data_IF_953777550827
#
_entry.id   IF_953777550827
#
_cell.length_a   1.000
_cell.length_b   1.000
_cell.length_c   1.000
_cell.angle_alpha   90.00
_cell.angle_beta   90.00
_cell.angle_gamma   90.00
#
_symmetry.space_group_name_H-M   'P 1'
#
loop_
_entity.id
_entity.type
_entity.pdbx_description
1 polymer ?
#
# COMPACT_ATOMS: atom_id res chain seq x y z
N UNK A 1 4.52 17.36 -3.85
CA UNK A 1 3.60 15.82 -4.36
C UNK A 1 4.54 14.89 -3.91
N UNK A 2 6.03 14.87 -4.35
CA UNK A 2 7.07 14.04 -4.15
C UNK A 2 6.80 13.25 -2.80
N UNK A 3 6.49 13.75 -1.31
CA UNK A 3 6.47 13.33 -0.48
C UNK A 3 4.97 12.74 0.19
N UNK A 4 4.13 13.23 -0.77
CA UNK A 4 2.84 12.52 -0.33
C UNK A 4 2.90 10.92 -1.25
N UNK A 5 3.72 11.03 -2.48
CA UNK A 5 4.07 9.56 -2.56
C UNK A 5 4.60 8.30 -1.75
N UNK A 6 5.93 9.16 -1.45
CA UNK A 6 6.40 8.70 -0.75
C UNK A 6 5.78 8.07 0.76
N UNK A 7 4.57 8.82 1.07
CA UNK A 7 3.65 8.39 2.11
C UNK A 7 2.68 7.40 1.87
N UNK A 8 2.22 7.45 0.53
CA UNK A 8 1.10 6.22 0.41
C UNK A 8 2.48 5.26 0.21
N UNK A 9 3.70 4.99 -0.40
CA UNK A 9 4.51 3.70 -0.26
C UNK A 9 4.59 2.75 0.74
N UNK A 10 5.03 3.96 1.94
CA UNK A 10 5.18 3.48 3.13
C UNK A 10 4.44 2.61 4.04
N UNK A 11 2.56 3.22 4.06
CA UNK A 11 1.50 3.21 4.11
C UNK A 11 1.29 1.77 3.51
N UNK A 12 1.48 1.29 2.42
CA UNK A 12 1.58 0.23 1.72
C UNK A 12 2.44 -0.59 2.32
N UNK A 13 3.65 -0.03 2.26
CA UNK A 13 4.85 -1.59 3.16
C UNK A 13 4.53 -1.82 4.33
N UNK A 14 4.05 -0.86 5.50
CA UNK A 14 3.70 -1.16 6.67
C UNK A 14 2.06 -2.18 6.53
N UNK A 15 1.68 -1.93 5.66
CA UNK A 15 0.25 -3.28 5.48
C UNK A 15 0.58 -3.92 5.11
N UNK A 16 1.78 -4.74 3.94
CA UNK A 16 2.14 -5.61 3.94
C UNK A 16 3.42 -6.02 5.12
N UNK A 17 3.55 -5.97 5.93
CA UNK A 17 4.22 -5.66 7.28
C UNK A 17 3.37 -6.29 8.24
N UNK A 18 2.42 -5.75 8.68
CA UNK A 18 1.64 -6.09 9.84
C UNK A 18 0.32 -7.00 9.78
N UNK A 19 0.05 -7.05 7.81
CA UNK A 19 -0.14 -8.90 7.89
C UNK A 19 0.85 -10.10 7.82
N UNK A 20 1.96 -9.76 7.91
CA UNK A 20 3.04 -11.07 8.20
C UNK A 20 3.18 -11.15 9.34
N UNK A 21 3.59 -9.61 10.03
CA UNK A 21 3.36 -9.62 11.75
C UNK A 21 2.55 -10.56 12.73
N UNK A 22 1.18 -10.44 11.92
CA UNK A 22 0.10 -11.28 12.38
C UNK A 22 0.49 -12.63 12.24
N UNK A 23 0.48 -13.13 11.31
CA UNK A 23 1.20 -14.90 10.72
C UNK A 23 1.84 -15.05 11.60
N UNK A 24 2.97 -14.51 12.02
CA UNK A 24 3.97 -15.36 12.62
C UNK A 24 3.75 -15.36 14.02
N UNK A 25 2.86 -14.62 14.46
CA UNK A 25 2.02 -14.80 15.61
C UNK A 25 0.96 -15.80 16.10
N UNK A 26 0.67 -16.39 15.51
CA UNK A 26 -0.31 -17.15 15.33
C UNK A 26 -2.04 -16.73 15.49
N UNK A 27 -1.69 -15.64 15.83
CA UNK A 27 -3.41 -15.10 16.40
C UNK A 27 -4.68 -15.09 15.24
N UNK A 28 -4.50 -15.42 13.88
CA UNK A 28 -5.03 -14.97 13.24
C UNK A 28 -6.24 -16.03 13.26
N UNK A 29 -6.33 -17.35 14.15
CA UNK A 29 -7.33 -18.01 14.46
C UNK A 29 -8.36 -18.22 15.68
N UNK A 30 -7.76 -17.40 16.97
CA UNK A 30 -8.95 -17.32 18.18
C UNK A 30 -9.07 -15.92 18.31
N UNK A 31 -10.58 -15.35 18.10
CA UNK A 31 -11.22 -14.27 18.71
C UNK A 31 -10.51 -13.21 19.08
N UNK A 32 -9.69 -12.59 18.28
CA UNK A 32 -9.25 -11.36 18.30
C UNK A 32 -10.04 -10.57 18.91
N UNK A 33 -10.10 -10.34 20.25
CA UNK A 33 -11.05 -9.55 21.00
C UNK A 33 -11.84 -7.96 20.30
N UNK A 34 -12.05 -7.33 19.88
CA UNK A 34 -12.68 -6.05 19.55
C UNK A 34 -12.19 -5.14 20.07
N UNK A 35 -11.66 -5.36 21.28
CA UNK A 35 -10.96 -4.30 21.58
C UNK A 35 -9.29 -3.88 20.78
N UNK A 36 -8.44 -5.14 20.44
CA UNK A 36 -7.67 -5.19 19.28
C UNK A 36 -7.78 -4.20 18.46
N UNK A 37 -9.14 -4.57 17.39
CA UNK A 37 -9.01 -4.29 16.44
C UNK A 37 -9.66 -2.68 16.29
N UNK A 38 -10.11 -1.84 17.64
CA UNK A 38 -10.02 -1.05 17.60
C UNK A 38 -8.42 0.09 18.19
N UNK A 39 -7.78 -0.78 18.80
CA UNK A 39 -6.70 -0.16 19.28
C UNK A 39 -5.76 -0.06 17.72
N UNK A 40 -5.73 -0.92 17.13
CA UNK A 40 -5.16 -1.03 16.02
C UNK A 40 -5.83 0.27 14.55
N UNK A 41 -6.57 0.38 14.89
CA UNK A 41 -7.42 1.48 14.23
C UNK A 41 -6.83 3.31 14.32
N UNK A 42 -7.38 3.40 15.86
CA UNK A 42 -6.27 4.16 16.30
C UNK A 42 -4.97 4.78 16.32
N UNK A 43 -4.56 3.48 16.08
CA UNK A 43 -2.70 3.69 15.75
C UNK A 43 -2.53 4.06 14.72
N UNK A 44 -3.40 3.06 13.73
CA UNK A 44 -3.16 3.54 11.72
C UNK A 44 -3.12 4.87 11.83
N UNK A 45 -4.15 5.60 11.97
CA UNK A 45 -4.98 7.12 11.97
C UNK A 45 -4.04 8.12 13.00
N UNK A 46 -3.15 7.91 13.56
CA UNK A 46 -2.60 8.63 13.97
C UNK A 46 -1.06 8.69 13.54
N UNK A 47 -0.92 7.39 13.47
CA UNK A 47 0.45 7.19 12.49
C UNK A 47 0.57 8.27 11.25
N UNK A 48 -0.83 8.07 10.23
CA UNK A 48 -1.21 8.34 8.93
C UNK A 48 -0.88 9.99 9.11
N UNK A 49 -1.87 11.06 9.90
CA UNK A 49 -1.33 11.63 10.71
C UNK A 49 -0.03 12.30 10.69
N UNK A 50 1.14 11.61 11.79
CA UNK A 50 2.26 11.97 11.60
C UNK A 50 2.90 11.70 10.03
N UNK A 51 2.66 11.15 9.59
CA UNK A 51 3.23 10.65 8.14
C UNK A 51 3.03 12.09 7.38
N UNK A 52 1.81 12.41 7.36
CA UNK A 52 1.12 13.83 6.95
C UNK A 52 2.25 15.06 6.91
N UNK A 53 2.09 14.87 8.45
CA UNK A 53 2.72 16.12 9.45
C UNK A 53 4.35 16.43 8.60
N UNK A 54 4.98 15.27 8.53
CA UNK A 54 6.40 15.04 8.62
C UNK A 54 6.45 15.59 6.98
N UNK A 55 5.55 14.58 6.16
CA UNK A 55 5.82 15.61 4.45
C UNK A 55 5.40 17.15 4.00
N UNK A 56 4.95 17.29 4.97
CA UNK A 56 4.22 18.73 4.89
C UNK A 56 5.89 19.70 4.90
N UNK A 57 5.73 19.14 6.59
CA UNK A 57 7.58 19.69 6.92
C UNK A 57 8.28 19.71 6.27
N UNK A 58 8.92 18.19 5.90
CA UNK A 58 9.67 18.08 4.52
C UNK A 58 9.20 18.34 3.48
N UNK A 59 8.50 18.93 2.86
CA UNK A 59 8.37 19.75 1.84
C UNK A 59 8.41 21.33 1.70
N UNK A 60 7.67 22.12 3.08
CA UNK A 60 8.25 23.12 3.41
C UNK A 60 9.92 23.32 3.37
N UNK A 61 10.88 22.18 3.97
CA UNK A 61 12.06 22.46 4.35
C UNK A 61 12.45 22.36 2.73
N UNK A 62 12.41 21.75 1.67
CA UNK A 62 13.00 21.86 0.06
C UNK A 62 12.29 22.62 -0.54
N UNK A 63 11.16 23.15 -0.23
CA UNK A 63 11.21 24.51 -0.44
C UNK A 63 11.86 25.71 -0.30
N UNK A 64 12.35 25.72 1.16
CA UNK A 64 13.07 26.80 1.70
C UNK A 64 13.76 27.78 -0.04
N UNK A 65 14.89 26.51 -0.30
CA UNK A 65 15.93 27.02 -1.20
C UNK A 65 14.97 27.58 -2.25
N UNK A 66 14.05 27.48 -2.74
CA UNK A 66 14.05 27.52 -3.82
C UNK A 66 12.72 28.93 -3.85
N UNK A 67 12.38 29.53 -2.20
CA UNK A 67 12.30 30.96 -2.39
C UNK A 67 13.34 31.54 -2.72
N UNK A 68 14.73 31.73 -2.24
CA UNK A 68 15.53 32.50 -2.89
C UNK A 68 16.10 32.45 -4.15
N UNK A 69 16.24 31.03 -4.43
CA UNK A 69 16.77 31.05 -5.82
C UNK A 69 15.78 31.79 -6.68
N UNK A 70 14.65 31.71 -6.68
CA UNK A 70 14.00 32.36 -8.29
C UNK A 70 13.95 33.86 -7.71
N UNK A 71 13.42 34.50 -9.07
CA UNK A 71 13.38 35.80 -9.15
C UNK A 71 12.35 36.11 -9.95
N UNK A 72 11.53 37.25 -9.96
CA UNK A 72 10.94 37.68 -11.54
C UNK A 72 11.54 38.80 -12.00
N UNK A 73 11.73 38.01 -13.46
CA UNK A 73 12.46 39.27 -14.46
C UNK A 73 11.23 40.06 -15.05
N UNK A 74 11.22 41.17 -15.33
CA UNK A 74 10.33 42.15 -16.55
C UNK A 74 10.83 42.13 -17.54
N UNK A 75 10.53 41.50 -18.79
CA UNK A 75 11.23 41.78 -20.13
C UNK A 75 9.69 42.62 -20.57
N UNK A 76 9.71 43.89 -20.41
CA UNK A 76 9.01 45.36 -21.12
C UNK A 76 7.43 44.82 -21.31
N UNK A 77 6.74 43.73 -22.17
CA UNK A 77 5.64 43.37 -22.28
C UNK A 77 5.25 42.22 -21.52
N UNK A 78 6.12 41.45 -20.72
CA UNK A 78 5.84 40.01 -19.84
C UNK A 78 6.81 40.01 -18.48
N UNK A 79 6.17 39.27 -17.62
CA UNK A 79 7.41 39.43 -16.47
C UNK A 79 7.18 37.58 -16.65
N UNK A 80 8.63 37.15 -16.46
CA UNK A 80 9.08 35.71 -16.30
C UNK A 80 9.55 35.20 -14.55
N UNK A 81 8.89 34.16 -13.99
CA UNK A 81 9.57 33.97 -12.95
C UNK A 81 10.41 32.76 -12.77
N UNK A 82 12.08 33.31 -13.07
CA UNK A 82 13.02 32.54 -13.51
C UNK A 82 14.18 32.23 -12.01
N UNK A 83 14.69 31.61 -12.34
CA UNK A 83 16.27 31.19 -11.30
C UNK A 83 16.90 32.29 -11.54
N UNK A 84 17.58 33.05 -10.36
CA UNK A 84 18.46 33.63 -10.33
C UNK A 84 19.71 33.71 -11.46
N UNK A 85 20.39 32.51 -11.81
CA UNK A 85 21.73 32.52 -12.19
C UNK A 85 20.71 31.96 -14.00
N UNK A 86 19.80 32.15 -14.50
CA UNK A 86 19.09 32.51 -15.69
C UNK A 86 18.79 33.97 -15.85
N UNK A 87 18.19 34.45 -14.83
CA UNK A 87 18.40 36.02 -14.72
C UNK A 87 19.61 36.59 -15.43
N UNK A 88 21.02 36.49 -14.47
CA UNK A 88 22.53 36.35 -15.00
C UNK A 88 22.56 36.47 -16.09
N UNK A 89 22.77 35.33 -16.58
CA UNK A 89 22.74 34.31 -18.10
C UNK A 89 22.25 35.83 -18.80
N UNK A 90 21.18 36.05 -18.99
CA UNK A 90 20.38 36.94 -19.85
C UNK A 90 20.71 38.29 -20.03
N UNK A 91 21.21 39.06 -18.85
CA UNK A 91 21.70 40.15 -18.87
C UNK A 91 23.28 40.35 -19.56
N UNK A 92 23.83 38.91 -19.44
CA UNK A 92 25.09 39.16 -19.90
C UNK A 92 24.95 38.44 -21.58
N UNK A 93 24.54 38.12 -21.89
CA UNK A 93 23.70 37.48 -23.05
C UNK A 93 23.62 39.15 -24.11
N UNK A 94 22.75 39.67 -23.27
CA UNK A 94 22.15 41.11 -23.77
C UNK A 94 23.42 41.82 -23.98
N UNK A 95 24.23 42.18 -23.09
CA UNK A 95 25.67 42.99 -22.90
C UNK A 95 26.69 42.22 -23.78
N UNK A 96 26.60 41.56 -25.06
CA UNK A 96 27.48 41.05 -25.39
C UNK A 96 28.83 40.28 -24.97
N UNK A 97 28.69 39.75 -23.74
CA UNK A 97 29.38 38.80 -22.54
C UNK A 97 29.20 37.64 -23.06
N UNK A 98 30.81 36.99 -23.15
CA UNK A 98 30.69 35.59 -23.16
C UNK A 98 30.71 34.77 -21.93
N UNK A 99 29.19 33.72 -22.03
CA UNK A 99 28.46 33.52 -21.00
C UNK A 99 29.65 32.71 -20.08
N UNK A 100 29.90 33.30 -18.42
CA UNK A 100 30.72 32.84 -17.49
C UNK A 100 30.47 31.28 -17.64
N UNK A 101 31.38 30.53 -17.11
CA UNK A 101 31.14 29.24 -17.19
C UNK A 101 30.29 28.95 -15.81
N UNK A 102 29.53 27.67 -15.89
CA UNK A 102 28.18 27.70 -14.96
C UNK A 102 28.64 27.56 -13.71
N UNK A 103 27.90 28.70 -12.62
CA UNK A 103 27.82 28.61 -11.35
C UNK A 103 27.88 27.47 -10.52
N UNK A 104 29.01 26.86 -10.42
CA UNK A 104 28.99 25.26 -8.67
C UNK A 104 27.54 25.42 -8.70
N UNK A 105 26.87 26.66 -7.55
CA UNK A 105 25.68 26.30 -7.29
C UNK A 105 24.52 26.25 -7.22
N UNK A 106 24.27 26.83 -8.99
CA UNK A 106 23.23 26.40 -9.88
C UNK A 106 23.22 24.78 -10.13
N UNK A 107 24.80 24.06 -10.64
CA UNK A 107 24.61 22.71 -10.63
C UNK A 107 24.03 22.16 -9.09
N UNK A 108 25.10 22.59 -7.93
CA UNK A 108 24.42 21.59 -7.06
C UNK A 108 22.50 21.73 -7.04
N UNK A 109 22.29 22.85 -6.48
CA UNK A 109 21.30 23.37 -6.83
C UNK A 109 19.72 22.59 -7.68
N UNK A 110 20.34 22.55 -9.04
CA UNK A 110 19.52 21.35 -9.47
C UNK A 110 19.36 20.31 -9.28
N UNK A 111 20.60 20.15 -9.36
CA UNK A 111 21.10 18.03 -8.91
C UNK A 111 20.17 17.86 -7.53
N UNK A 112 20.16 18.92 -6.22
CA UNK A 112 19.35 18.76 -4.87
C UNK A 112 18.32 18.54 -5.17
N UNK A 113 17.57 19.71 -6.10
CA UNK A 113 15.76 19.65 -6.90
C UNK A 113 15.37 18.28 -6.96
N UNK A 114 16.53 17.94 -8.45
CA UNK A 114 15.82 16.80 -9.60
C UNK A 114 15.72 15.46 -8.46
N UNK A 115 16.95 15.31 -7.49
CA UNK A 115 17.02 14.26 -6.85
C UNK A 115 16.11 14.01 -5.82
N UNK A 116 15.32 15.05 -4.70
CA UNK A 116 14.23 15.44 -3.82
C UNK A 116 13.11 15.28 -4.19
N UNK A 117 12.46 16.36 -5.70
CA UNK A 117 11.36 16.09 -6.02
C UNK A 117 11.16 14.68 -7.38
N UNK A 118 11.78 13.85 -7.69
CA UNK A 118 12.01 13.09 -8.49
C UNK A 118 12.39 11.85 -7.87
N UNK A 119 13.89 11.45 -8.09
CA UNK A 119 14.59 10.25 -8.00
C UNK A 119 14.35 9.54 -6.42
N UNK A 120 13.93 10.19 -5.33
CA UNK A 120 14.40 10.09 -3.99
C UNK A 120 12.16 9.26 -4.04
N UNK A 121 11.67 9.80 -4.51
CA UNK A 121 10.28 9.71 -4.49
C UNK A 121 9.85 7.82 -5.65
N UNK A 122 10.23 8.25 -6.28
CA UNK A 122 10.57 6.99 -7.08
C UNK A 122 11.73 5.88 -6.53
N UNK A 123 12.28 6.08 -6.09
CA UNK A 123 13.61 5.06 -5.98
C UNK A 123 12.56 4.52 -4.42
N UNK A 124 12.47 4.98 -3.44
CA UNK A 124 11.38 4.49 -2.71
C UNK A 124 10.11 3.50 -2.84
N UNK A 125 9.54 4.32 -4.19
CA UNK A 125 8.47 3.38 -4.49
C UNK A 125 8.70 2.14 -4.89
N UNK A 126 9.92 2.27 -5.79
CA UNK A 126 10.45 0.87 -6.27
C UNK A 126 11.37 0.01 -5.00
N UNK A 127 11.63 0.31 -4.06
CA UNK A 127 12.01 -0.50 -3.11
C UNK A 127 11.02 -1.08 -2.56
N UNK A 128 9.76 0.07 -2.32
CA UNK A 128 8.85 -0.67 -1.64
C UNK A 128 8.06 -1.95 -2.46
N UNK A 129 7.66 -1.69 -3.28
CA UNK A 129 7.70 -2.23 -4.40
C UNK A 129 8.09 -3.96 -5.04
N UNK A 130 9.35 -3.31 -4.87
CA UNK A 130 10.44 -4.70 -4.74
C UNK A 130 9.99 -6.09 -3.52
N UNK A 131 10.92 -4.68 -2.51
CA UNK A 131 10.17 -5.63 -1.58
C UNK A 131 8.56 -6.70 -1.35
N UNK A 132 6.97 -5.84 -1.89
CA UNK A 132 6.12 -6.83 -2.02
C UNK A 132 6.01 -7.80 -2.51
N UNK A 133 6.32 -7.24 -3.78
CA UNK A 133 7.10 -8.60 -4.86
C UNK A 133 7.33 -9.94 -4.54
N UNK A 134 9.01 -9.44 -3.85
CA UNK A 134 9.82 -10.43 -3.08
C UNK A 134 9.15 -11.08 -1.71
N UNK A 135 8.02 -10.40 -1.24
CA UNK A 135 7.80 -11.00 0.01
C UNK A 135 6.16 -11.75 -0.72
N UNK A 136 5.85 -11.28 -1.62
CA UNK A 136 4.73 -12.48 -1.83
C UNK A 136 5.39 -13.67 -2.94
N UNK A 137 6.23 -13.53 -3.57
CA UNK A 137 7.36 -14.42 -4.14
C UNK A 137 7.42 -15.61 -3.06
N UNK A 138 8.38 -15.44 -1.69
CA UNK A 138 8.44 -16.25 -1.13
C UNK A 138 7.32 -16.71 0.20
N UNK A 139 6.32 -15.94 0.31
CA UNK A 139 4.99 -16.20 0.34
C UNK A 139 4.53 -17.58 0.06
N UNK A 140 4.38 -17.48 -1.50
CA UNK A 140 4.40 -18.49 -2.43
C UNK A 140 5.03 -19.48 -2.63
N UNK A 141 6.27 -19.49 -2.62
CA UNK A 141 6.84 -20.42 -2.24
C UNK A 141 7.48 -21.06 -0.93
N UNK A 142 6.59 -20.90 0.22
CA UNK A 142 6.52 -21.33 1.77
C UNK A 142 5.49 -22.82 1.31
N UNK A 143 5.47 -24.09 1.44
CA UNK A 143 5.47 -25.02 1.38
C UNK A 143 3.96 -24.83 3.01
N UNK A 144 2.95 -25.22 2.34
CA UNK A 144 1.76 -25.52 2.98
C UNK A 144 2.48 -26.57 4.26
N UNK A 145 2.71 -26.32 5.45
CA UNK A 145 3.08 -27.63 6.33
C UNK A 145 2.19 -27.91 7.07
N UNK A 146 1.61 -28.87 6.62
CA UNK A 146 0.32 -29.52 7.13
C UNK A 146 0.55 -29.72 8.92
N UNK A 147 -0.31 -28.95 9.18
CA UNK A 147 0.36 -28.81 10.80
C UNK A 147 -0.32 -30.18 11.15
N UNK A 148 0.72 -30.87 11.45
CA UNK A 148 -0.26 -32.46 12.17
C UNK A 148 -1.26 -32.53 13.16
N UNK A 149 -2.48 -32.64 12.34
CA UNK A 149 -3.45 -32.77 13.48
C UNK A 149 -3.39 -33.46 14.38
N UNK A 150 -3.01 -32.79 15.62
CA UNK A 150 -3.26 -33.21 17.19
C UNK A 150 -4.54 -34.07 17.03
N UNK A 151 -4.99 -35.07 16.21
CA UNK A 151 -6.06 -36.03 16.90
C UNK A 151 -5.56 -36.36 18.13
N UNK A 152 -6.16 -35.79 19.30
CA UNK A 152 -7.00 -36.07 20.49
C UNK A 152 -7.43 -37.43 20.51
N UNK A 153 -6.24 -38.78 20.58
CA UNK A 153 -6.24 -39.51 20.91
C UNK A 153 -7.24 -40.22 22.09
N UNK A 154 -8.54 -39.56 22.37
CA UNK A 154 -9.06 -39.66 23.55
C UNK A 154 -9.42 -41.21 23.99
N UNK A 155 -8.41 -41.91 24.17
CA UNK A 155 -8.57 -43.43 24.51
C UNK A 155 -10.16 -43.37 25.94
N UNK A 156 -10.90 -43.92 25.10
CA UNK A 156 -12.00 -44.21 26.21
C UNK A 156 -11.32 -45.42 26.77
N UNK A 157 -11.10 -45.15 28.22
CA UNK A 157 -10.78 -46.16 28.59
C UNK A 157 -12.10 -46.29 29.98
N UNK A 158 -13.15 -47.18 29.56
CA UNK A 158 -13.88 -47.62 29.77
C UNK A 158 -13.11 -48.57 30.99
N UNK A 159 -13.74 -47.99 32.45
CA UNK A 159 -13.51 -49.57 33.65
C UNK A 159 -14.16 -48.64 34.36
N UNK A 160 -15.92 -49.88 34.97
CA UNK A 160 -16.56 -49.26 35.63
C UNK A 160 -16.30 -50.08 36.83
N UNK A 161 -16.47 -49.22 38.09
CA UNK A 161 -16.87 -50.09 39.03
C UNK A 161 -16.24 -49.82 40.41
N UNK A 162 -16.49 -48.71 41.41
CA UNK A 162 -17.00 -48.96 42.40
C UNK A 162 -15.19 -49.02 43.71
N UNK A 163 -15.54 -47.21 44.30
CA UNK A 163 -16.19 -47.50 45.85
C UNK A 163 -15.69 -46.18 46.91
N UNK A 164 -16.59 -45.57 47.16
CA UNK A 164 -16.73 -44.91 48.52
C UNK A 164 -15.65 -43.79 48.99
N UNK A 165 -16.50 -42.95 49.58
CA UNK A 165 -16.45 -42.10 50.97
C UNK A 165 -15.63 -40.92 51.02
N UNK A 166 -16.72 -40.01 51.19
CA UNK A 166 -16.78 -39.07 52.66
C UNK A 166 -15.91 -37.23 52.28
N UNK A 167 -16.27 -36.39 53.15
CA UNK A 167 -16.11 -35.39 53.20
C UNK A 167 -16.43 -34.06 52.17
N UNK A 168 -17.36 -33.40 52.26
CA UNK A 168 -17.97 -32.32 53.45
C UNK A 168 -16.61 -31.35 53.34
N UNK A 169 -16.54 -30.47 53.29
CA UNK A 169 -16.29 -28.72 53.78
C UNK A 169 -16.73 -27.86 53.13
N UNK A 170 -17.88 -27.37 53.86
CA UNK A 170 -18.01 -25.64 53.08
C UNK A 170 -17.35 -24.73 54.01
N UNK A 171 -16.83 -23.66 52.79
CA UNK A 171 -15.93 -22.49 53.87
C UNK A 171 -15.93 -21.76 53.08
N UNK A 172 -16.76 -20.80 52.20
CA UNK A 172 -16.90 -19.16 52.85
C UNK A 172 -15.58 -18.62 52.64
N UNK A 173 -15.86 -17.71 51.95
CA UNK A 173 -15.33 -15.99 52.16
C UNK A 173 -15.94 -14.79 51.29
N UNK A 174 -16.93 -14.38 51.64
CA UNK A 174 -16.62 -12.92 50.85
C UNK A 174 -15.92 -12.08 51.17
N UNK A 175 -15.67 -10.88 50.52
CA UNK A 175 -15.23 -9.29 50.64
C UNK A 175 -13.98 -9.70 50.19
N UNK A 176 -13.51 -8.47 50.26
CA UNK A 176 -13.82 -6.93 49.08
C UNK A 176 -12.69 -5.85 48.79
N UNK A 177 -12.53 -5.22 48.37
CA UNK A 177 -12.30 -4.27 47.64
C UNK A 177 -10.51 -3.54 47.82
N UNK A 178 -9.81 -2.97 47.02
CA UNK A 178 -9.35 -1.93 46.65
C UNK A 178 -9.16 -1.14 45.85
N UNK A 179 -10.48 -0.25 45.71
CA UNK A 179 -10.53 0.84 44.96
C UNK A 179 -9.14 1.82 44.60
N UNK A 180 -8.47 2.27 43.79
CA UNK A 180 -7.85 3.42 43.73
C UNK A 180 -8.60 4.65 42.93
N UNK A 181 -8.91 5.50 44.16
CA UNK A 181 -9.21 7.00 43.55
C UNK A 181 -8.57 7.67 42.82
N UNK A 182 -9.00 7.79 41.40
CA UNK A 182 -8.49 9.18 41.10
C UNK A 182 -9.10 9.75 40.19
N UNK A 183 -8.88 11.20 40.41
CA UNK A 183 -10.19 12.44 40.92
C UNK A 183 -11.01 13.08 39.49
N UNK A 184 -12.19 12.60 39.51
CA UNK A 184 -12.76 13.73 38.36
C UNK A 184 -13.29 14.71 39.36
N UNK A 185 -12.55 15.66 38.54
CA UNK A 185 -12.76 17.10 39.09
C UNK A 185 -14.25 17.76 38.01
N UNK A 186 -15.14 17.82 38.62
CA UNK A 186 -16.46 18.40 38.05
C UNK A 186 -15.82 20.16 37.88
N UNK A 187 -15.86 20.56 36.15
CA UNK A 187 -15.96 21.98 36.23
C UNK A 187 -17.86 22.04 35.26
N UNK A 188 -18.28 23.36 35.58
CA UNK A 188 -20.24 23.17 35.25
C UNK A 188 -19.71 23.58 33.58
N UNK A 189 -20.88 23.64 32.83
CA UNK A 189 -21.79 24.58 32.36
C UNK A 189 -21.40 26.14 31.93
N UNK A 190 -20.99 26.20 30.27
CA UNK A 190 -21.13 27.55 30.03
C UNK A 190 -21.97 26.87 28.60
N UNK A 191 -23.24 26.70 28.75
CA UNK A 191 -24.14 26.91 27.09
C UNK A 191 -23.71 28.50 26.80
N UNK A 192 -22.97 28.25 25.29
CA UNK A 192 -23.50 29.61 24.28
C UNK A 192 -23.66 28.93 23.17
N UNK A 193 -24.95 29.79 23.15
CA UNK A 193 -25.59 29.88 21.54
C UNK A 193 -24.68 30.99 20.47
N UNK A 194 -24.30 30.05 19.74
CA UNK A 194 -24.36 30.97 18.07
C UNK A 194 -25.40 30.42 17.22
N UNK A 195 -26.69 30.95 17.18
CA UNK A 195 -27.39 31.20 15.30
C UNK A 195 -26.46 30.59 14.23
N UNK A 196 -27.67 29.56 13.76
CA UNK A 196 -27.74 29.40 12.31
C UNK A 196 -27.43 30.81 11.75
N UNK A 197 -26.68 30.36 10.80
CA UNK A 197 -26.42 30.82 9.47
C UNK A 197 -26.89 29.67 8.21
N UNK A 198 -27.57 30.22 7.38
CA UNK A 198 -28.12 28.97 5.89
C UNK A 198 -26.91 29.02 5.42
N UNK A 199 -26.32 28.14 4.74
CA UNK A 199 -25.83 27.74 3.43
C UNK A 199 -26.43 26.58 2.85
N UNK A 200 -27.58 26.74 2.40
CA UNK A 200 -28.01 25.76 1.35
C UNK A 200 -26.26 25.46 0.52
N UNK A 201 -25.85 24.25 0.80
CA UNK A 201 -24.82 23.68 -0.41
C UNK A 201 -25.39 22.38 -0.25
N UNK A 202 -26.13 22.36 -1.42
CA UNK A 202 -26.52 21.24 -1.97
C UNK A 202 -25.58 20.07 -2.27
N UNK A 203 -24.48 19.15 -1.87
CA UNK A 203 -23.65 18.82 -2.09
C UNK A 203 -23.92 17.48 -3.04
N UNK A 204 -24.16 17.57 -4.13
CA UNK A 204 -24.54 16.29 -4.76
C UNK A 204 -23.25 15.41 -4.96
N UNK A 205 -23.81 14.68 -4.42
CA UNK A 205 -22.86 12.95 -4.58
C UNK A 205 -23.06 12.30 -5.88
N UNK A 206 -22.09 12.16 -6.63
CA UNK A 206 -21.86 11.60 -7.66
C UNK A 206 -22.39 10.08 -7.51
N UNK A 207 -23.56 9.83 -7.68
CA UNK A 207 -24.04 8.03 -8.03
C UNK A 207 -23.64 7.50 -9.31
N UNK A 208 -22.08 7.00 -8.95
CA UNK A 208 -21.48 6.43 -9.55
C UNK A 208 -21.89 5.13 -9.76
N UNK A 209 -23.08 4.35 -10.16
CA UNK A 209 -23.98 3.03 -10.22
C UNK A 209 -24.31 2.84 -11.50
N UNK A 210 -23.82 3.49 -12.76
CA UNK A 210 -24.30 2.77 -13.87
C UNK A 210 -23.11 3.04 -14.74
N UNK A 211 -22.50 1.71 -15.14
CA UNK A 211 -22.09 1.28 -16.34
C UNK A 211 -22.50 -0.10 -16.94
N UNK A 212 -23.13 -0.45 -17.60
CA UNK A 212 -23.12 -2.00 -18.56
C UNK A 212 -22.37 -2.53 -19.32
N UNK A 213 -22.48 -3.52 -19.19
CA UNK A 213 -21.64 -4.50 -20.39
C UNK A 213 -20.56 -4.71 -20.23
N UNK A 214 -20.24 -5.79 -19.75
CA UNK A 214 -19.21 -6.59 -20.27
C UNK A 214 -19.59 -8.06 -19.88
N UNK A 215 -20.26 -8.78 -21.12
CA UNK A 215 -20.39 -10.15 -21.34
C UNK A 215 -18.75 -11.15 -21.08
N UNK A 216 -19.60 -12.08 -20.00
CA UNK A 216 -18.20 -12.78 -19.44
C UNK A 216 -19.25 -14.45 -19.31
N UNK A 217 -19.46 -15.26 -20.34
CA UNK A 217 -19.23 -16.74 -20.29
C UNK A 217 -19.49 -17.42 -18.59
N UNK A 218 -20.76 -17.93 -18.40
CA UNK A 218 -21.13 -18.50 -17.23
C UNK A 218 -20.19 -19.71 -17.97
N UNK A 219 -19.38 -20.64 -16.92
CA UNK A 219 -19.45 -22.07 -17.49
C UNK A 219 -19.79 -22.98 -16.17
N UNK A 220 -21.51 -22.58 -16.70
CA UNK A 220 -22.04 -23.75 -15.78
C UNK A 220 -21.34 -24.93 -16.36
N UNK A 221 -20.82 -25.87 -16.40
CA UNK A 221 -20.15 -27.20 -16.43
C UNK A 221 -21.33 -27.98 -15.66
N UNK A 222 -22.52 -28.47 -16.50
CA UNK A 222 -23.54 -29.29 -16.27
C UNK A 222 -22.60 -30.89 -16.09
N UNK A 223 -23.29 -31.08 -14.38
CA UNK A 223 -22.75 -32.76 -14.33
C UNK A 223 -24.00 -33.60 -14.94
N UNK A 224 -23.83 -33.98 -15.62
CA UNK A 224 -24.82 -34.85 -16.03
C UNK A 224 -24.70 -36.20 -15.42
N UNK A 225 -25.95 -36.58 -15.26
CA UNK A 225 -26.80 -38.13 -15.24
C UNK A 225 -25.42 -39.02 -14.00
N UNK A 226 -26.34 -39.44 -12.72
CA UNK A 226 -26.28 -40.86 -12.45
C UNK A 226 -26.77 -41.95 -13.09
N UNK A 227 -26.54 -43.00 -13.29
CA UNK A 227 -27.31 -44.48 -13.17
C UNK A 227 -27.16 -45.27 -11.75
N UNK A 228 -28.81 -45.60 -11.64
CA UNK A 228 -28.59 -46.30 -10.88
C UNK A 228 -27.72 -47.81 -10.79
N UNK A 229 -27.18 -48.32 -9.63
CA UNK A 229 -27.21 -49.82 -9.59
C UNK A 229 -28.03 -49.91 -8.71
N UNK A 230 -28.73 -50.60 -8.65
CA UNK A 230 -30.05 -51.94 -7.96
C UNK A 230 -28.52 -53.26 -7.55
N UNK A 231 -28.54 -53.73 -6.93
CA UNK A 231 -28.02 -54.60 -6.15
C UNK A 231 -28.28 -55.39 -4.73
N UNK A 232 -29.34 -56.58 -4.82
CA UNK A 232 -30.10 -56.84 -4.21
C UNK A 232 -29.25 -58.62 -3.92
N UNK A 233 -29.27 -58.96 -2.49
CA UNK A 233 -29.33 -60.09 -1.93
C UNK A 233 -27.45 -60.50 -1.74
N UNK A 234 -27.38 -61.38 -0.92
CA UNK A 234 -26.59 -62.50 -0.67
C UNK A 234 -25.53 -62.11 0.41
N UNK A 235 -26.22 -62.52 1.94
CA UNK A 235 -25.29 -63.13 2.64
C UNK A 235 -23.54 -62.73 3.62
N UNK A 236 -24.00 -63.63 4.90
CA UNK A 236 -22.92 -62.88 6.04
C UNK A 236 -21.54 -63.64 5.41
N UNK A 237 -20.27 -62.86 5.71
CA UNK A 237 -19.28 -63.54 6.24
C UNK A 237 -18.36 -62.59 7.06
N UNK A 238 -17.68 -62.48 8.18
CA UNK A 238 -16.87 -61.70 8.53
C UNK A 238 -15.43 -61.75 8.34
N UNK A 239 -15.49 -60.54 7.74
CA UNK A 239 -13.91 -60.13 7.19
C UNK A 239 -13.82 -58.86 8.08
N UNK A 240 -12.55 -58.51 9.14
CA UNK A 240 -12.41 -57.47 10.04
C UNK A 240 -11.47 -56.89 8.97
N UNK A 241 -11.50 -55.70 7.85
CA UNK A 241 -10.62 -55.22 7.42
C UNK A 241 -11.05 -53.67 8.05
N UNK A 242 -10.12 -53.63 8.56
CA UNK A 242 -9.91 -52.20 9.19
C UNK A 242 -10.06 -51.09 8.03
N UNK A 243 -10.70 -50.80 7.64
CA UNK A 243 -10.85 -49.90 5.96
C UNK A 243 -10.70 -48.77 6.76
N UNK A 244 -9.12 -48.49 7.03
CA UNK A 244 -8.68 -47.07 7.01
C UNK A 244 -9.57 -45.99 6.13
N UNK A 245 -11.37 -45.73 6.39
CA UNK A 245 -10.95 -44.61 5.55
C UNK A 245 -10.31 -43.43 5.59
N UNK A 246 -9.92 -42.97 4.20
CA UNK A 246 -8.87 -41.94 4.25
C UNK A 246 -10.16 -41.36 4.31
N UNK A 247 -10.79 -40.27 5.25
CA UNK A 247 -11.28 -39.14 5.14
C UNK A 247 -10.36 -38.16 3.94
N UNK A 248 -11.30 -37.94 3.29
CA UNK A 248 -10.64 -36.87 1.98
C UNK A 248 -10.27 -35.59 2.92
N UNK A 249 -8.91 -35.26 3.05
CA UNK A 249 -8.51 -33.97 3.56
C UNK A 249 -8.83 -33.03 2.97
N UNK A 250 -9.73 -32.36 4.37
CA UNK A 250 -10.83 -30.89 3.83
C UNK A 250 -9.27 -29.94 3.47
N UNK A 251 -9.34 -29.79 1.52
CA UNK A 251 -8.21 -29.10 1.74
C UNK A 251 -9.08 -27.63 2.27
N UNK A 252 -8.59 -26.71 2.76
CA UNK A 252 -8.86 -25.71 2.83
C UNK A 252 -8.43 -24.83 1.70
N UNK A 253 -10.06 -24.56 1.25
CA UNK A 253 -9.71 -24.01 -0.01
C UNK A 253 -9.75 -22.61 0.05
N UNK A 254 -8.71 -22.27 0.23
CA UNK A 254 -7.95 -20.39 0.12
C UNK A 254 -8.90 -20.13 -1.15
N UNK A 255 -9.32 -19.05 -0.50
CA UNK A 255 -11.05 -18.31 -1.37
C UNK A 255 -10.10 -17.73 -2.79
N UNK A 256 -10.87 -18.31 -3.86
CA UNK A 256 -10.33 -17.86 -4.62
C UNK A 256 -10.31 -16.19 -4.97
N UNK A 257 -11.21 -15.56 -4.09
CA UNK A 257 -11.32 -14.05 -4.94
C UNK A 257 -9.90 -13.19 -3.77
N UNK A 258 -9.52 -14.03 -3.03
CA UNK A 258 -7.88 -13.42 -2.67
C UNK A 258 -6.65 -13.21 -3.47
N UNK A 259 -6.67 -14.19 -4.23
CA UNK A 259 -5.58 -14.26 -5.38
C UNK A 259 -6.00 -12.97 -6.52
N UNK A 260 -7.68 -13.19 -7.03
CA UNK A 260 -8.14 -12.38 -7.83
C UNK A 260 -7.26 -10.90 -7.57
N UNK A 261 -8.23 -10.40 -6.40
CA UNK A 261 -8.06 -9.08 -5.88
C UNK A 261 -6.63 -8.82 -6.15
N UNK A 262 -5.07 -9.29 -5.92
CA UNK A 262 -3.61 -9.32 -5.73
C UNK A 262 -3.31 -8.55 -7.01
N UNK A 263 -3.90 -9.55 -8.26
CA UNK A 263 -3.70 -9.91 -9.63
C UNK A 263 -3.81 -8.03 -9.80
N UNK A 264 -4.88 -7.48 -10.33
CA UNK A 264 -5.83 -6.12 -10.25
C UNK A 264 -4.67 -4.93 -9.81
N UNK A 265 -4.87 -4.75 -7.85
CA UNK A 265 -3.99 -4.34 -7.63
C UNK A 265 -2.40 -4.05 -8.16
N UNK A 266 -2.32 -5.07 -8.27
CA UNK A 266 -0.34 -5.19 -9.12
C UNK A 266 -0.70 -4.58 -10.51
N UNK A 267 -1.51 -5.18 -11.30
CA UNK A 267 -1.78 -4.46 -12.65
C UNK A 267 -1.45 -3.09 -12.30
N UNK A 268 -2.36 -2.71 -11.58
CA UNK A 268 -2.62 -0.84 -11.73
C UNK A 268 -1.31 -0.36 -11.24
N UNK A 269 -0.92 -0.79 -10.20
CA UNK A 269 0.20 -0.27 -9.86
C UNK A 269 0.98 -0.25 -10.19
N UNK A 270 1.61 -1.27 -11.48
CA UNK A 270 2.82 -0.89 -12.47
C UNK A 270 1.99 -0.22 -13.67
N UNK A 271 0.95 -0.25 -13.71
CA UNK A 271 0.73 0.62 -15.01
C UNK A 271 0.82 2.71 -14.32
N UNK A 272 0.93 2.46 -13.38
CA UNK A 272 1.08 3.77 -12.55
C UNK A 272 2.33 4.18 -12.41
N UNK A 273 3.34 3.18 -12.17
CA UNK A 273 4.30 3.06 -11.86
C UNK A 273 5.19 3.79 -13.59
N UNK A 274 4.79 2.95 -14.53
CA UNK A 274 5.15 3.10 -16.35
C UNK A 274 5.16 4.34 -16.61
N UNK A 275 3.77 4.75 -16.28
CA UNK A 275 2.99 5.77 -16.81
C UNK A 275 4.13 7.17 -16.55
N UNK A 276 4.46 7.32 -14.58
CA UNK A 276 5.69 7.83 -14.18
C UNK A 276 6.38 7.92 -14.58
N UNK A 277 7.26 6.66 -14.84
CA UNK A 277 8.33 6.44 -15.98
C UNK A 277 8.45 7.11 -17.20
N UNK A 278 7.29 6.65 -18.13
CA UNK A 278 7.06 7.36 -19.22
C UNK A 278 7.25 8.97 -19.10
N UNK A 279 6.22 9.47 -18.77
CA UNK A 279 6.28 10.91 -18.53
C UNK A 279 7.34 11.46 -18.16
N UNK A 280 7.70 11.35 -16.99
CA UNK A 280 8.58 11.99 -16.17
C UNK A 280 10.31 11.38 -16.52
N UNK A 281 10.44 10.35 -16.87
CA UNK A 281 12.05 9.72 -16.71
C UNK A 281 12.83 10.43 -18.42
N UNK A 282 12.12 10.69 -19.27
CA UNK A 282 13.07 11.74 -20.37
C UNK A 282 13.89 12.63 -19.61
N UNK A 283 12.87 13.79 -19.49
CA UNK A 283 13.31 14.81 -18.54
C UNK A 283 13.89 14.57 -17.73
N UNK A 284 14.13 13.88 -16.98
CA UNK A 284 14.89 14.14 -15.54
C UNK A 284 16.18 13.18 -15.64
N UNK A 285 16.16 12.37 -17.20
CA UNK A 285 17.33 11.58 -17.82
C UNK A 285 18.10 12.77 -18.08
N UNK A 286 17.90 13.46 -19.11
CA UNK A 286 18.09 14.67 -19.77
C UNK A 286 18.86 15.38 -18.85
N UNK A 287 17.96 16.06 -18.18
CA UNK A 287 18.43 17.02 -16.89
C UNK A 287 19.88 16.29 -15.87
N UNK A 288 20.15 15.07 -15.79
CA UNK A 288 20.85 14.65 -15.40
C UNK A 288 21.95 14.39 -16.25
N UNK A 289 22.05 14.13 -17.88
CA UNK A 289 23.23 13.86 -18.61
C UNK A 289 24.04 15.19 -18.54
N UNK A 290 22.87 16.59 -18.32
CA UNK A 290 23.99 17.70 -18.64
C UNK A 290 25.00 17.80 -17.80
N UNK A 291 25.01 17.10 -16.36
CA UNK A 291 25.94 17.05 -15.26
C UNK A 291 27.08 16.63 -15.36
N UNK A 292 27.21 15.15 -16.45
CA UNK A 292 27.75 14.22 -16.20
C UNK A 292 29.00 14.94 -17.50
N UNK A 293 27.74 14.90 -18.94
CA UNK A 293 29.19 15.23 -19.80
C UNK A 293 28.56 16.50 -21.10
N UNK A 294 29.10 17.57 -20.99
CA UNK A 294 28.53 18.73 -21.96
C UNK A 294 28.63 17.96 -23.22
N UNK A 295 29.24 16.67 -24.17
CA UNK A 295 29.07 15.75 -25.11
C UNK A 295 28.02 15.39 -25.29
N UNK A 296 27.89 14.60 -24.27
CA UNK A 296 26.45 13.68 -24.10
C UNK A 296 25.33 14.36 -24.30
N UNK A 297 25.59 15.61 -24.00
CA UNK A 297 24.00 16.40 -23.79
C UNK A 297 23.99 16.95 -25.23
N UNK A 298 25.06 17.49 -26.30
CA UNK A 298 25.04 17.84 -27.35
C UNK A 298 24.86 16.48 -28.17
N UNK A 299 25.00 15.23 -28.22
CA UNK A 299 24.69 14.45 -28.74
C UNK A 299 23.80 13.52 -28.46
N UNK A 300 22.98 13.59 -27.28
CA UNK A 300 21.57 13.62 -27.04
C UNK A 300 20.39 14.42 -27.56
N UNK A 301 20.76 15.66 -27.96
CA UNK A 301 20.03 16.85 -28.21
C UNK A 301 19.98 16.95 -29.71
N UNK A 302 21.45 16.50 -30.37
CA UNK A 302 21.13 16.49 -31.66
C UNK A 302 20.34 15.45 -32.59
N UNK A 303 20.58 13.67 -31.63
CA UNK A 303 19.79 12.95 -32.05
C UNK A 303 18.27 12.66 -31.92
N UNK A 304 17.47 13.88 -30.28
CA UNK A 304 16.44 14.08 -30.49
C UNK A 304 15.63 14.88 -32.35
N UNK A 305 16.59 15.96 -32.11
CA UNK A 305 15.98 16.62 -33.32
C UNK A 305 16.11 15.92 -34.49
N UNK A 306 16.67 15.34 -34.75
CA UNK A 306 16.97 13.82 -35.82
C UNK A 306 15.49 13.45 -36.11
N UNK A 307 15.64 12.63 -35.04
CA UNK A 307 14.25 11.67 -34.67
C UNK A 307 12.94 12.19 -34.08
N UNK A 308 12.68 13.27 -33.88
CA UNK A 308 11.94 14.78 -34.66
C UNK A 308 12.05 15.00 -36.02
N UNK A 309 12.84 15.21 -36.84
CA UNK A 309 12.25 15.18 -38.15
C UNK A 309 12.22 14.09 -39.00
N UNK A 310 12.40 12.61 -38.31
CA UNK A 310 12.33 11.73 -39.37
C UNK A 310 10.55 11.38 -38.88
N UNK A 311 10.06 11.68 -37.73
CA UNK A 311 8.59 11.29 -37.30
C UNK A 311 8.00 12.21 -38.19
N UNK A 312 8.34 13.71 -38.25
CA UNK A 312 7.42 14.39 -39.36
C UNK A 312 7.52 13.81 -40.70
N UNK A 313 8.13 13.22 -41.00
CA UNK A 313 8.44 13.05 -42.59
C UNK A 313 7.84 11.65 -42.92
N UNK A 314 7.16 11.06 -42.21
CA UNK A 314 6.49 9.77 -42.08
C UNK A 314 4.75 9.65 -41.97
N UNK A 315 4.66 11.11 -41.47
CA UNK A 315 3.02 11.72 -41.48
C UNK A 315 2.71 12.45 -42.87
N UNK A 316 4.10 12.43 -43.97
CA UNK A 316 3.64 12.97 -44.92
C UNK A 316 3.41 12.00 -46.29
N UNK A 317 3.50 11.18 -46.31
CA UNK A 317 3.16 9.65 -46.60
C UNK A 317 2.07 8.93 -46.51
#
# INVERSE_FOLDING_TARGET
MSFGVLSIALDRLRTVYGLMRMEKTGKMAGGVASSQIRFVKRLTVKLFQRLILLSYVGAALVSVPQWFVWTTIDMRTWSQCTTIWHKIRAIEYIHGGEPTESFTGEKIYTLLHLLTVFWLPFLAILAAYVYIVLFLFLYSLRPSTARPSTASFYSTTTTAAAAQSSAFSRLSCDQALSSVHLNRSSISKCQMSCNNENYNSTLVVPNLCNENSSIWPSTTLESSVSPGCHLSGGDATLANASLLCAQPSKKLKVPAWRLEMRSRIFQTTIHVIAAYLICWLPYNVLALATFFSRDLQITISVHLELASKRGSLDGLA
#
